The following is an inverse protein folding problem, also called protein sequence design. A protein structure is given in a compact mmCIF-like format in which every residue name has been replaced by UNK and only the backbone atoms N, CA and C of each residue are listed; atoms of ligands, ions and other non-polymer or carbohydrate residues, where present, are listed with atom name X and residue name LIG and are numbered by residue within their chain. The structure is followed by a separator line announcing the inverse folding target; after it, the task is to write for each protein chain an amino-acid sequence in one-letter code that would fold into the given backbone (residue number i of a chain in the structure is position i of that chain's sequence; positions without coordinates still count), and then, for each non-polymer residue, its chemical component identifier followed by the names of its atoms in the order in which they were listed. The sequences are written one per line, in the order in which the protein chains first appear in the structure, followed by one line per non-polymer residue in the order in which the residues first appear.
data_IF_726189483278
#
_entry.id   IF_726189483278
#
_cell.length_a   1.000
_cell.length_b   1.000
_cell.length_c   1.000
_cell.angle_alpha   90.00
_cell.angle_beta   90.00
_cell.angle_gamma   90.00
#
_symmetry.space_group_name_H-M   'P 1'
#
loop_
_entity.id
_entity.type
_entity.pdbx_description
1 polymer ?
#
# COMPACT_ATOMS: atom_id res chain seq x y z
N UNK A 1 10.01 6.08 -27.15
CA UNK A 1 8.45 6.41 -25.79
C UNK A 1 7.52 7.04 -26.97
N UNK A 2 6.18 6.82 -26.26
CA UNK A 2 5.36 7.59 -26.74
C UNK A 2 4.45 8.68 -26.33
N UNK A 3 4.16 9.36 -26.84
CA UNK A 3 3.70 10.17 -25.75
C UNK A 3 2.27 10.14 -24.63
N UNK A 4 1.68 8.94 -24.84
CA UNK A 4 0.69 8.05 -23.78
C UNK A 4 1.90 7.59 -22.97
N UNK A 5 2.67 7.26 -23.35
CA UNK A 5 3.94 6.87 -21.88
C UNK A 5 4.44 6.96 -21.54
N UNK A 6 4.69 8.65 -21.80
CA UNK A 6 5.21 9.53 -21.23
C UNK A 6 4.24 10.24 -20.26
N UNK A 7 2.89 10.63 -20.71
CA UNK A 7 2.05 10.98 -19.72
C UNK A 7 1.31 10.12 -18.17
N UNK A 8 2.01 8.69 -18.91
CA UNK A 8 1.20 7.73 -18.04
C UNK A 8 2.43 7.68 -16.56
N UNK A 9 3.97 7.80 -17.21
CA UNK A 9 4.41 7.71 -16.13
C UNK A 9 4.83 8.70 -15.17
N UNK A 10 4.17 9.86 -15.76
CA UNK A 10 4.40 11.39 -14.38
C UNK A 10 2.87 11.26 -14.22
N UNK A 11 1.57 10.86 -14.23
CA UNK A 11 0.68 10.26 -13.45
C UNK A 11 1.31 8.99 -12.57
N UNK A 12 1.40 8.08 -12.64
CA UNK A 12 1.68 7.43 -11.75
C UNK A 12 3.08 7.29 -10.90
N UNK A 13 3.84 8.26 -10.83
CA UNK A 13 5.03 8.91 -10.38
C UNK A 13 4.18 10.15 -9.16
N UNK A 14 2.83 10.78 -9.95
CA UNK A 14 2.30 11.94 -9.10
C UNK A 14 1.34 11.32 -8.14
N UNK A 15 0.49 10.02 -8.44
CA UNK A 15 -0.53 9.37 -8.14
C UNK A 15 0.37 8.73 -6.75
N UNK A 16 0.59 7.61 -7.21
CA UNK A 16 1.33 6.23 -6.41
C UNK A 16 2.59 7.06 -5.70
N UNK A 17 3.92 7.77 -6.15
CA UNK A 17 4.96 7.72 -5.32
C UNK A 17 4.75 9.05 -4.41
N UNK A 18 4.72 10.60 -5.03
CA UNK A 18 3.89 11.69 -5.05
C UNK A 18 3.13 11.61 -3.71
N UNK A 19 1.86 11.29 -4.17
CA UNK A 19 0.60 11.76 -3.24
C UNK A 19 0.61 10.82 -2.25
N UNK A 20 0.65 9.71 -2.51
CA UNK A 20 0.32 8.48 -2.06
C UNK A 20 1.34 7.89 -0.60
N UNK A 21 2.18 8.15 -0.54
CA UNK A 21 3.66 8.07 -0.27
C UNK A 21 4.39 9.56 0.61
N UNK A 22 4.93 10.24 -0.86
CA UNK A 22 5.52 11.44 -0.19
C UNK A 22 5.16 12.03 0.42
N UNK A 23 3.61 12.75 0.04
CA UNK A 23 2.81 13.71 1.18
C UNK A 23 2.58 13.24 2.19
N UNK A 24 2.63 11.87 2.35
CA UNK A 24 2.18 11.35 3.39
C UNK A 24 2.87 11.22 4.85
N UNK A 25 4.29 11.18 4.67
CA UNK A 25 5.42 11.00 4.58
C UNK A 25 5.63 12.49 5.52
N UNK A 26 5.50 13.43 4.59
CA UNK A 26 6.11 15.13 4.74
C UNK A 26 5.16 15.44 6.02
N UNK A 27 4.06 15.07 5.53
CA UNK A 27 2.85 15.78 7.17
C UNK A 27 3.58 15.26 7.88
N UNK A 28 4.28 14.39 8.72
CA UNK A 28 4.76 13.86 10.08
C UNK A 28 5.84 15.19 10.26
N UNK A 29 6.79 15.53 9.30
CA UNK A 29 7.60 16.61 8.97
C UNK A 29 7.36 17.83 9.55
N UNK A 30 6.24 18.41 8.17
CA UNK A 30 5.66 19.55 8.11
C UNK A 30 4.54 20.14 9.68
N UNK A 31 4.48 19.27 9.86
CA UNK A 31 3.21 19.66 11.18
C UNK A 31 4.25 19.13 12.69
N UNK A 32 5.94 19.11 12.58
CA UNK A 32 6.30 18.43 13.94
C UNK A 32 7.07 20.13 14.02
N UNK A 33 7.35 19.84 15.35
CA UNK A 33 8.27 21.03 15.73
C UNK A 33 9.55 21.41 15.51
N UNK A 34 10.06 20.64 14.47
CA UNK A 34 11.23 20.97 14.43
C UNK A 34 11.39 21.79 12.92
N UNK A 35 11.42 22.89 13.07
CA UNK A 35 11.30 23.91 11.56
C UNK A 35 12.15 23.47 10.54
N UNK A 36 13.35 23.11 11.25
CA UNK A 36 14.41 23.21 9.96
C UNK A 36 13.69 21.90 9.06
N UNK A 37 13.80 20.69 9.83
CA UNK A 37 12.81 19.55 9.10
C UNK A 37 11.77 20.26 7.78
N UNK A 38 10.99 20.93 8.95
CA UNK A 38 9.81 21.96 8.01
C UNK A 38 10.25 22.49 6.84
N UNK A 39 11.23 23.17 7.04
CA UNK A 39 11.56 24.00 5.73
C UNK A 39 12.15 22.82 4.98
N UNK A 40 12.75 21.88 4.66
CA UNK A 40 13.21 20.99 4.05
C UNK A 40 12.48 20.45 3.31
N UNK A 41 11.47 19.91 4.15
CA UNK A 41 10.23 19.12 3.53
C UNK A 41 9.42 19.80 2.50
N UNK A 42 9.05 21.17 3.01
CA UNK A 42 8.63 22.10 1.93
C UNK A 42 8.93 22.77 0.48
N UNK A 43 10.17 22.81 1.01
CA UNK A 43 11.58 23.08 -0.29
C UNK A 43 11.32 21.80 -1.23
N UNK A 44 11.45 20.68 -0.41
CA UNK A 44 11.13 19.43 -1.74
C UNK A 44 9.91 19.15 -2.41
N UNK A 45 9.28 19.28 -1.77
CA UNK A 45 7.55 19.57 -2.37
C UNK A 45 7.66 20.16 -3.27
N UNK A 46 7.94 21.81 -3.12
CA UNK A 46 7.76 22.59 -3.96
C UNK A 46 8.66 21.87 -5.55
N UNK A 47 9.97 21.49 -5.11
CA UNK A 47 10.31 21.13 -6.64
C UNK A 47 9.85 20.07 -7.15
N UNK A 48 9.04 19.19 -6.41
CA UNK A 48 8.76 18.14 -7.08
C UNK A 48 7.32 18.06 -7.44
N UNK A 49 6.47 19.22 -7.14
CA UNK A 49 5.50 19.91 -7.49
C UNK A 49 5.51 20.48 -9.06
N UNK A 50 6.57 21.54 -9.07
CA UNK A 50 6.83 22.35 -9.75
C UNK A 50 7.50 21.83 -11.17
N UNK A 51 8.84 20.43 -11.02
CA UNK A 51 8.85 19.68 -12.20
C UNK A 51 7.93 18.64 -12.37
N UNK A 52 7.04 18.11 -11.50
CA UNK A 52 5.49 17.80 -12.06
C UNK A 52 4.86 18.90 -13.20
N UNK A 53 4.98 20.08 -13.03
CA UNK A 53 3.66 20.75 -13.56
C UNK A 53 4.60 21.29 -14.84
N UNK A 54 5.99 21.26 -15.20
CA UNK A 54 6.89 21.55 -15.85
C UNK A 54 6.44 19.98 -17.01
N UNK A 55 6.82 18.98 -16.33
CA UNK A 55 6.61 17.73 -17.12
C UNK A 55 5.40 17.40 -17.81
N UNK A 56 4.14 17.92 -17.25
CA UNK A 56 2.85 17.87 -17.62
C UNK A 56 2.37 19.10 -18.48
N UNK A 57 3.15 19.80 -18.54
CA UNK A 57 2.97 21.36 -19.48
C UNK A 57 2.63 21.11 -20.64
N UNK A 58 3.29 19.84 -21.84
CA UNK A 58 3.13 19.67 -22.70
C UNK A 58 1.49 19.24 -23.25
N UNK A 59 1.24 18.39 -22.19
CA UNK A 59 -0.52 17.61 -22.56
C UNK A 59 -1.40 18.02 -21.90
N UNK A 60 -1.37 19.25 -20.77
CA UNK A 60 -2.10 19.99 -20.16
C UNK A 60 -1.56 21.20 -19.80
N UNK A 61 -1.59 21.87 -20.93
CA UNK A 61 -1.19 23.48 -20.78
C UNK A 61 -1.77 24.45 -20.10
N UNK A 62 -3.11 24.21 -20.12
CA UNK A 62 -3.93 25.55 -19.63
C UNK A 62 -3.95 25.04 -17.98
N UNK A 63 -4.09 23.97 -17.38
CA UNK A 63 -3.81 23.74 -15.99
C UNK A 63 -2.71 24.05 -15.32
N UNK A 64 -1.54 23.60 -15.94
CA UNK A 64 -0.51 23.76 -15.66
C UNK A 64 0.17 24.83 -15.37
N UNK A 65 -0.51 25.85 -16.32
CA UNK A 65 0.37 27.58 -16.28
C UNK A 65 -0.66 28.07 -15.24
N UNK A 66 -1.71 27.58 -15.08
CA UNK A 66 -2.70 28.36 -13.94
C UNK A 66 -2.30 27.79 -12.56
N UNK A 67 -1.77 26.52 -12.43
CA UNK A 67 -1.36 25.62 -10.87
C UNK A 67 -0.22 26.58 -10.71
N UNK A 68 0.90 26.77 -11.86
CA UNK A 68 1.89 27.07 -11.66
C UNK A 68 2.24 28.63 -10.94
N UNK A 69 1.25 29.55 -11.14
CA UNK A 69 1.41 30.90 -10.29
C UNK A 69 0.97 30.62 -8.95
N UNK A 70 0.50 29.34 -8.52
CA UNK A 70 0.46 29.53 -7.09
C UNK A 70 1.78 28.68 -6.33
N UNK A 71 2.65 28.35 -7.18
CA UNK A 71 3.97 27.47 -6.50
C UNK A 71 5.33 27.74 -7.46
N UNK A 72 5.03 29.21 -8.04
CA UNK A 72 6.29 29.60 -8.88
C UNK A 72 7.08 30.87 -7.45
N UNK A 73 8.00 31.24 -7.85
CA UNK A 73 8.52 32.36 -6.69
C UNK A 73 8.18 33.23 -7.49
N UNK A 74 7.57 34.28 -6.83
CA UNK A 74 7.27 35.85 -6.98
C UNK A 74 8.35 36.68 -7.97
N UNK A 75 7.72 37.02 -8.78
CA UNK A 75 8.34 37.51 -10.02
C UNK A 75 8.67 36.16 -11.32
N UNK A 76 8.46 35.32 -11.05
CA UNK A 76 8.77 34.06 -11.97
C UNK A 76 8.41 34.32 -13.41
N UNK A 77 8.47 33.83 -14.35
CA UNK A 77 8.07 33.63 -15.70
C UNK A 77 7.00 32.37 -15.90
N UNK A 78 6.26 32.65 -16.86
CA UNK A 78 5.10 31.88 -16.37
C UNK A 78 5.73 30.45 -17.28
N UNK A 79 4.87 29.59 -16.94
CA UNK A 79 5.50 28.24 -17.19
C UNK A 79 6.24 27.76 -18.93
N UNK A 80 5.46 28.18 -19.77
CA UNK A 80 5.34 28.41 -21.28
C UNK A 80 6.95 28.41 -21.80
N UNK A 81 7.44 29.59 -21.12
CA UNK A 81 8.70 30.37 -21.41
C UNK A 81 10.15 30.05 -20.29
N UNK A 82 8.85 29.01 -19.43
CA UNK A 82 10.17 28.43 -18.32
C UNK A 82 11.15 27.66 -18.88
N UNK A 83 12.72 27.60 -18.36
CA UNK A 83 13.39 26.37 -18.76
C UNK A 83 13.21 25.23 -18.34
N UNK A 84 13.51 24.52 -19.27
CA UNK A 84 13.30 22.95 -19.31
C UNK A 84 14.39 22.52 -17.87
N UNK A 85 13.39 21.63 -17.29
CA UNK A 85 14.32 20.90 -16.50
C UNK A 85 15.35 19.78 -16.73
N UNK A 86 16.58 20.42 -16.21
CA UNK A 86 17.79 19.73 -16.38
C UNK A 86 17.95 18.47 -15.75
N UNK A 87 18.54 17.28 -15.83
CA UNK A 87 18.52 16.29 -14.63
C UNK A 87 19.52 16.34 -13.53
N UNK A 88 19.41 16.52 -12.39
CA UNK A 88 20.36 16.60 -11.56
C UNK A 88 20.48 15.41 -10.98
N UNK A 89 22.15 14.58 -10.72
CA UNK A 89 22.28 13.70 -10.44
C UNK A 89 21.84 12.89 -8.90
N UNK A 90 20.62 13.19 -8.39
CA UNK A 90 20.16 12.82 -6.98
C UNK A 90 19.31 11.70 -6.71
N UNK A 91 20.17 10.76 -6.97
CA UNK A 91 20.01 9.49 -6.88
C UNK A 91 20.73 9.03 -5.69
N UNK A 92 20.03 8.06 -4.64
CA UNK A 92 20.73 7.65 -3.75
C UNK A 92 20.30 6.25 -3.16
N UNK A 93 20.86 5.13 -3.92
CA UNK A 93 20.36 3.82 -4.21
C UNK A 93 20.26 3.13 -2.71
N UNK A 94 20.69 4.08 -1.41
CA UNK A 94 20.59 3.25 -0.13
C UNK A 94 19.40 3.58 0.35
N UNK A 95 18.62 5.38 0.46
CA UNK A 95 17.53 5.72 1.24
C UNK A 95 16.65 4.87 0.06
N UNK A 96 16.45 4.47 -1.14
CA UNK A 96 15.44 4.13 -2.11
C UNK A 96 15.39 2.92 -1.89
N UNK A 97 16.27 1.74 -1.82
CA UNK A 97 16.25 0.41 -0.63
C UNK A 97 15.58 0.41 0.55
N UNK A 98 15.88 1.22 1.42
CA UNK A 98 15.69 1.80 2.64
C UNK A 98 13.83 2.07 2.55
N UNK A 99 13.65 2.94 2.05
CA UNK A 99 12.42 3.33 1.83
C UNK A 99 11.37 2.22 1.05
N UNK A 100 11.74 1.10 0.08
CA UNK A 100 11.02 0.00 -0.75
C UNK A 100 11.08 -0.81 0.74
N UNK A 101 11.62 -1.19 1.76
CA UNK A 101 11.31 -1.86 2.54
C UNK A 101 10.07 -1.44 3.83
N UNK A 102 10.45 -0.12 3.91
CA UNK A 102 9.34 0.70 4.94
C UNK A 102 8.18 0.94 4.23
N UNK A 103 8.36 0.68 2.94
CA UNK A 103 6.56 0.92 1.93
C UNK A 103 6.00 -0.66 2.27
N UNK A 104 7.22 -1.52 1.84
CA UNK A 104 6.35 -2.91 2.22
C UNK A 104 6.08 -3.03 3.21
N UNK A 105 6.69 -2.68 4.29
CA UNK A 105 6.33 -2.88 5.85
C UNK A 105 4.83 -3.09 5.95
N UNK A 106 5.02 -0.98 5.60
CA UNK A 106 3.24 -0.61 5.67
C UNK A 106 2.59 -0.69 5.47
N UNK A 107 2.27 -1.46 3.80
CA UNK A 107 1.56 -2.50 2.89
C UNK A 107 1.12 -3.57 3.80
N UNK A 108 2.70 -4.80 4.13
CA UNK A 108 1.95 -5.30 4.99
C UNK A 108 0.61 -5.55 5.90
N UNK A 109 1.25 -4.68 6.69
CA UNK A 109 0.48 -4.10 8.15
C UNK A 109 -0.87 -3.41 7.96
N UNK A 110 -1.10 -2.67 7.06
CA UNK A 110 -2.65 -2.12 5.70
C UNK A 110 -2.99 -3.35 6.04
N UNK A 111 -2.26 -4.22 4.60
CA UNK A 111 -3.14 -5.56 4.56
C UNK A 111 -3.58 -6.43 5.33
N UNK A 112 -2.99 -6.35 6.43
CA UNK A 112 -2.97 -7.53 7.43
C UNK A 112 -4.45 -6.99 8.56
N UNK A 113 -4.37 -5.73 8.97
CA UNK A 113 -5.50 -4.99 8.88
C UNK A 113 -6.89 -5.17 8.55
N UNK A 114 -6.75 -4.49 7.02
CA UNK A 114 -7.96 -4.92 5.98
C UNK A 114 -8.34 -6.16 6.14
N UNK A 115 -7.66 -7.15 6.13
CA UNK A 115 -8.02 -8.77 6.14
C UNK A 115 -8.71 -8.98 7.39
N UNK A 116 -8.43 -8.46 8.78
CA UNK A 116 -8.93 -8.81 9.71
C UNK A 116 -9.90 -7.34 10.28
N UNK A 117 -10.44 -7.15 9.06
CA UNK A 117 -11.53 -5.55 9.09
C UNK A 117 -11.28 -5.13 10.67
N UNK A 118 -9.93 -4.50 10.62
CA UNK A 118 -9.66 -3.86 11.90
C UNK A 118 -10.01 -2.28 11.71
N UNK A 119 -10.86 -1.53 12.75
CA UNK A 119 -11.40 -0.52 12.82
C UNK A 119 -10.14 0.62 12.49
N UNK A 120 -10.35 1.38 11.58
CA UNK A 120 -9.37 2.41 11.20
C UNK A 120 -8.69 3.21 12.11
N UNK A 121 -9.33 3.36 13.26
CA UNK A 121 -9.51 4.06 14.66
C UNK A 121 -8.57 3.50 15.73
N UNK A 122 -8.32 2.31 15.25
CA UNK A 122 -7.40 1.41 16.14
C UNK A 122 -6.46 1.44 15.99
N UNK A 123 -5.73 1.90 16.86
CA UNK A 123 -3.86 1.32 16.91
C UNK A 123 -3.29 -0.08 17.68
N UNK A 124 -2.42 -0.63 16.54
CA UNK A 124 -2.22 -2.24 16.94
C UNK A 124 -0.80 -2.03 17.20
N UNK A 125 -0.32 -2.86 17.84
CA UNK A 125 1.05 -3.47 18.95
C UNK A 125 1.54 -3.91 17.17
N UNK A 126 3.23 -4.03 17.25
CA UNK A 126 3.69 -4.82 16.44
C UNK A 126 4.47 -5.26 16.90
N UNK A 127 5.09 -6.35 16.64
CA UNK A 127 5.89 -7.26 16.81
C UNK A 127 6.77 -7.90 16.11
N UNK A 128 7.97 -7.58 15.64
CA UNK A 128 9.34 -7.84 14.32
C UNK A 128 10.38 -8.44 14.64
N UNK A 129 10.19 -10.01 14.71
CA UNK A 129 11.60 -10.44 14.71
C UNK A 129 12.45 -10.38 13.29
N UNK A 130 13.63 -9.91 13.74
CA UNK A 130 14.45 -9.96 12.60
C UNK A 130 16.01 -9.12 12.93
N UNK A 131 16.95 -9.22 12.46
CA UNK A 131 18.57 -9.17 12.36
C UNK A 131 18.21 -7.61 13.48
N UNK A 132 19.39 -7.81 14.35
CA UNK A 132 20.09 -6.27 14.92
C UNK A 132 19.91 -5.43 14.20
N UNK A 133 20.84 -5.57 12.68
CA UNK A 133 20.53 -4.26 11.80
C UNK A 133 19.08 -4.07 11.28
N UNK A 134 18.65 -4.88 11.00
CA UNK A 134 17.13 -4.33 10.96
C UNK A 134 16.15 -3.71 11.83
N UNK A 135 16.53 -4.11 12.86
CA UNK A 135 16.08 -3.69 14.32
C UNK A 135 16.48 -2.12 14.47
N UNK A 136 17.53 -1.92 14.76
CA UNK A 136 18.39 -0.76 14.39
C UNK A 136 17.70 0.48 13.26
N UNK A 137 17.56 -0.43 12.30
CA UNK A 137 16.49 0.84 10.60
C UNK A 137 15.30 0.93 11.45
N UNK A 138 14.62 0.32 11.71
CA UNK A 138 12.85 -0.03 12.16
C UNK A 138 13.10 1.26 13.70
N UNK A 139 13.98 1.51 14.64
CA UNK A 139 13.78 2.28 15.56
C UNK A 139 14.04 2.95 14.88
N UNK A 140 15.07 4.00 14.08
CA UNK A 140 15.29 5.17 13.16
C UNK A 140 13.98 5.09 12.63
N UNK A 141 13.36 4.31 12.02
CA UNK A 141 11.51 4.84 10.85
C UNK A 141 10.61 4.55 12.19
N UNK A 142 10.94 4.80 13.17
CA UNK A 142 9.61 4.27 14.29
C UNK A 142 8.58 5.37 14.33
N UNK A 143 8.73 6.42 14.09
CA UNK A 143 7.56 7.89 14.13
C UNK A 143 6.85 7.34 12.71
N UNK A 144 7.32 7.23 11.44
CA UNK A 144 6.85 6.71 10.24
C UNK A 144 5.97 5.43 10.28
N UNK A 145 6.41 4.67 10.89
CA UNK A 145 5.64 3.52 10.67
C UNK A 145 4.65 3.38 11.32
N UNK A 146 4.48 3.89 12.74
CA UNK A 146 3.52 4.10 13.95
C UNK A 146 2.87 4.96 13.51
N UNK A 147 2.74 6.03 12.54
CA UNK A 147 1.56 7.13 11.81
C UNK A 147 1.18 6.98 10.48
N UNK A 148 1.72 6.00 10.03
CA UNK A 148 1.62 5.46 8.60
C UNK A 148 0.54 4.40 8.21
N UNK A 149 1.04 3.33 9.52
CA UNK A 149 0.88 2.20 9.63
C UNK A 149 -0.47 1.62 10.89
N UNK A 150 -0.20 3.27 11.98
CA UNK A 150 -1.44 3.39 12.85
C UNK A 150 -1.45 1.90 13.99
N UNK A 151 0.03 2.30 13.74
CA UNK A 151 0.66 1.18 15.31
C UNK A 151 0.86 2.02 16.31
N UNK A 152 0.65 1.76 17.66
CA UNK A 152 0.69 2.27 19.15
C UNK A 152 2.37 1.99 19.52
N UNK A 153 2.75 0.59 19.54
CA UNK A 153 4.65 0.78 19.41
C UNK A 153 5.10 -0.87 19.17
N UNK A 154 6.17 -0.34 18.45
CA UNK A 154 7.23 -1.73 17.83
C UNK A 154 7.87 -2.14 18.54
N UNK A 155 7.80 -3.48 18.58
CA UNK A 155 9.17 -4.25 19.51
C UNK A 155 9.56 -5.34 18.58
N UNK A 156 11.41 -4.77 17.93
CA UNK A 156 11.67 -5.15 16.90
C UNK A 156 12.97 -6.07 17.85
N UNK A 157 13.62 -7.26 17.06
CA UNK A 157 14.72 -7.99 17.50
C UNK A 157 14.88 -9.53 17.17
N UNK A 158 15.97 -9.78 17.47
CA UNK A 158 16.30 -11.43 16.96
C UNK A 158 15.24 -12.66 18.28
N UNK A 159 14.95 -11.73 19.31
CA UNK A 159 14.36 -12.94 20.55
C UNK A 159 12.80 -12.80 20.46
N UNK A 160 12.10 -11.96 19.29
CA UNK A 160 10.66 -11.83 19.47
C UNK A 160 9.84 -13.07 18.99
N UNK A 161 8.98 -13.41 19.90
CA UNK A 161 8.27 -14.35 19.79
C UNK A 161 6.88 -14.24 19.90
N UNK A 162 6.57 -15.26 18.62
CA UNK A 162 5.03 -14.88 18.06
C UNK A 162 4.16 -14.18 19.37
N UNK A 163 3.34 -13.15 19.62
CA UNK A 163 2.38 -13.71 20.31
C UNK A 163 1.05 -14.49 20.08
N UNK A 164 0.67 -14.49 21.01
CA UNK A 164 -1.05 -15.44 21.00
C UNK A 164 -1.77 -14.94 20.05
N UNK A 165 -2.55 -15.86 19.49
CA UNK A 165 -3.54 -14.77 18.22
C UNK A 165 -3.29 -14.04 17.35
N UNK A 166 -2.53 -13.74 16.81
CA UNK A 166 -1.29 -13.24 15.79
C UNK A 166 -1.53 -13.34 14.63
N UNK A 167 -1.84 -11.95 13.95
CA UNK A 167 -1.97 -12.07 12.36
C UNK A 167 -0.25 -12.12 12.08
N UNK A 168 0.49 -12.88 10.87
CA UNK A 168 2.06 -12.81 10.60
C UNK A 168 1.76 -12.59 8.83
N UNK A 169 2.66 -12.36 8.51
CA UNK A 169 3.13 -11.61 7.36
C UNK A 169 4.96 -12.02 7.96
N UNK A 170 5.20 -12.24 6.53
CA UNK A 170 7.12 -11.89 6.17
C UNK A 170 7.08 -10.74 5.19
N UNK A 171 8.11 -9.77 5.34
CA UNK A 171 8.64 -8.82 4.91
C UNK A 171 10.62 -8.55 4.71
N UNK A 172 10.47 -8.82 3.53
CA UNK A 172 12.19 -8.42 3.04
C UNK A 172 12.98 -9.49 4.01
N UNK A 173 12.61 -10.91 4.56
CA UNK A 173 13.07 -11.51 5.35
C UNK A 173 12.53 -11.02 7.18
N UNK A 174 11.89 -10.07 6.87
CA UNK A 174 11.43 -9.81 8.65
C UNK A 174 10.20 -10.64 9.19
N UNK A 175 9.35 -11.54 9.93
CA UNK A 175 8.72 -11.73 10.35
C UNK A 175 8.21 -10.55 11.33
N UNK A 176 6.89 -10.08 10.80
CA UNK A 176 5.71 -9.60 11.26
C UNK A 176 4.64 -10.09 12.12
N UNK A 177 4.11 -9.68 13.41
CA UNK A 177 2.90 -10.36 14.07
C UNK A 177 2.78 -8.80 14.65
N UNK A 178 0.97 -9.23 14.18
CA UNK A 178 0.16 -8.38 14.85
C UNK A 178 -1.03 -9.13 15.59
N UNK A 179 -0.93 -8.86 16.91
CA UNK A 179 -1.95 -9.29 18.21
C UNK A 179 -2.99 -8.56 17.77
N UNK A 180 -4.19 -9.60 17.23
CA UNK A 180 -5.89 -9.24 16.90
C UNK A 180 -6.70 -9.68 18.08
N UNK A 181 -5.94 -9.28 19.38
CA UNK A 181 -6.70 -9.16 21.17
C UNK A 181 -7.37 -8.04 20.87
N UNK A 182 -7.90 -7.45 21.23
CA UNK A 182 -8.96 -6.21 21.73
C UNK A 182 -8.44 -5.33 20.56
N UNK A 183 -8.27 -5.76 19.22
CA UNK A 183 -8.04 -4.99 17.65
C UNK A 183 -9.57 -5.74 17.16
N UNK A 184 -9.93 -6.96 17.41
CA UNK A 184 -11.22 -7.25 16.42
C UNK A 184 -11.99 -8.06 17.37
N UNK A 185 -13.37 -8.30 17.66
CA UNK A 185 -14.27 -9.15 17.80
C UNK A 185 -13.73 -10.33 17.34
N UNK A 186 -12.92 -11.80 18.24
CA UNK A 186 -12.77 -12.87 17.93
C UNK A 186 -13.20 -13.70 17.10
N UNK A 187 -14.33 -14.17 18.27
CA UNK A 187 -15.58 -15.11 18.11
C UNK A 187 -16.41 -14.33 17.03
N UNK A 188 -16.47 -12.91 16.88
CA UNK A 188 -17.38 -12.61 15.95
C UNK A 188 -16.69 -12.49 14.26
N UNK A 189 -15.81 -12.36 14.21
CA UNK A 189 -14.84 -12.83 13.01
C UNK A 189 -14.64 -14.15 12.84
N UNK A 190 -14.71 -14.69 13.65
CA UNK A 190 -14.59 -16.03 13.19
C UNK A 190 -15.77 -17.01 12.78
N UNK A 191 -17.12 -16.86 13.53
CA UNK A 191 -18.14 -16.74 12.83
C UNK A 191 -18.63 -16.03 11.45
N UNK A 192 -18.03 -15.31 11.31
CA UNK A 192 -17.65 -14.14 9.93
C UNK A 192 -17.53 -15.22 8.90
N UNK A 193 -15.91 -15.46 9.47
CA UNK A 193 -15.15 -16.27 8.34
C UNK A 193 -15.41 -17.77 7.94
N UNK A 194 -16.40 -18.33 8.73
CA UNK A 194 -16.53 -19.69 8.50
C UNK A 194 -18.11 -19.85 7.79
N UNK A 195 -19.01 -18.31 8.18
CA UNK A 195 -20.17 -18.88 7.43
C UNK A 195 -19.79 -17.99 5.87
N UNK A 196 -18.64 -17.16 5.55
CA UNK A 196 -18.19 -16.96 4.51
C UNK A 196 -17.43 -18.13 3.80
N UNK A 197 -16.27 -18.86 4.56
CA UNK A 197 -17.06 -20.62 3.75
C UNK A 197 -17.48 -20.98 3.54
N UNK A 198 -18.48 -21.64 4.44
CA UNK A 198 -19.63 -22.25 3.69
C UNK A 198 -20.37 -21.90 2.75
N UNK A 199 -20.67 -20.24 2.48
CA UNK A 199 -21.17 -19.75 1.15
C UNK A 199 -20.39 -19.81 0.22
N UNK A 200 -18.72 -19.96 -0.16
CA UNK A 200 -17.86 -20.02 -1.11
C UNK A 200 -17.91 -21.68 -1.77
N UNK A 201 -18.28 -22.46 -0.76
CA UNK A 201 -18.38 -24.25 -0.76
C UNK A 201 -19.40 -24.51 -1.21
N UNK A 202 -20.62 -24.01 -0.98
CA UNK A 202 -21.73 -23.81 -1.78
C UNK A 202 -21.90 -23.22 -2.85
N UNK A 203 -21.43 -22.26 -3.86
CA UNK A 203 -20.90 -21.66 -5.01
C UNK A 203 -20.12 -22.64 -5.86
N UNK A 204 -18.94 -22.98 -4.81
CA UNK A 204 -18.04 -23.80 -5.78
C UNK A 204 -18.66 -25.50 -5.83
N UNK A 205 -19.74 -25.65 -5.20
CA UNK A 205 -20.44 -27.12 -5.50
C UNK A 205 -21.64 -26.89 -6.77
N UNK A 206 -21.76 -25.27 -6.98
CA UNK A 206 -22.96 -24.81 -7.57
C UNK A 206 -21.89 -25.11 -9.18
N UNK A 207 -21.09 -24.47 -9.50
CA UNK A 207 -20.24 -24.23 -10.58
C UNK A 207 -19.79 -25.49 -10.97
N UNK A 208 -18.89 -26.16 -10.02
CA UNK A 208 -19.02 -27.91 -10.65
C UNK A 208 -19.93 -28.77 -11.10
N UNK A 209 -21.12 -28.27 -10.40
CA UNK A 209 -21.64 -29.21 -10.92
C UNK A 209 -22.49 -28.50 -12.13
N UNK A 210 -22.14 -27.61 -12.80
CA UNK A 210 -22.72 -27.06 -14.28
C UNK A 210 -21.38 -27.56 -15.00
N UNK A 211 -19.64 -26.93 -14.75
CA UNK A 211 -19.25 -27.80 -15.29
C UNK A 211 -18.78 -29.16 -15.60
N UNK A 212 -19.08 -30.51 -14.80
CA UNK A 212 -19.50 -31.57 -14.86
C UNK A 212 -20.40 -31.99 -15.89
N UNK A 213 -21.38 -30.96 -15.90
CA UNK A 213 -22.74 -31.39 -16.75
C UNK A 213 -22.36 -31.16 -18.78
N UNK A 214 -22.15 -32.55 -19.03
CA UNK A 214 -22.11 -32.58 -20.49
C UNK A 214 -23.08 -32.08 -21.21
N UNK A 215 -24.37 -31.46 -21.18
CA UNK A 215 -25.24 -31.13 -21.61
C UNK A 215 -24.94 -29.26 -21.56
N UNK A 216 -24.68 -29.24 -20.38
CA UNK A 216 -23.95 -27.27 -20.49
C UNK A 216 -23.32 -27.38 -21.24
N UNK A 217 -21.76 -28.28 -21.25
CA UNK A 217 -20.64 -27.93 -21.54
C UNK A 217 -20.93 -28.14 -23.76
N UNK A 218 -21.55 -28.92 -23.84
CA UNK A 218 -21.98 -28.69 -25.18
C UNK A 218 -22.92 -27.54 -26.35
N UNK A 219 -24.14 -27.05 -24.87
CA UNK A 219 -25.10 -26.39 -25.33
C UNK A 219 -24.59 -24.86 -25.20
N UNK A 220 -23.61 -24.64 -24.10
CA UNK A 220 -23.82 -23.26 -23.53
C UNK A 220 -22.29 -22.22 -24.33
N UNK A 221 -22.42 -21.34 -24.88
CA UNK A 221 -21.51 -20.58 -25.85
C UNK A 221 -20.49 -20.59 -24.72
N UNK A 222 -19.30 -20.47 -25.36
CA UNK A 222 -17.78 -20.54 -25.04
C UNK A 222 -17.46 -19.14 -23.93
N UNK A 223 -17.27 -18.64 -24.55
CA UNK A 223 -17.76 -17.33 -23.36
C UNK A 223 -18.07 -17.24 -21.60
N UNK A 224 -19.68 -18.21 -21.86
CA UNK A 224 -19.64 -18.83 -20.91
C UNK A 224 -19.72 -19.42 -19.90
N UNK A 225 -18.77 -20.52 -20.64
CA UNK A 225 -18.20 -21.79 -19.98
C UNK A 225 -16.58 -21.06 -19.45
N UNK A 226 -16.37 -19.93 -20.07
CA UNK A 226 -14.82 -19.49 -19.50
C UNK A 226 -14.81 -18.24 -18.68
N UNK A 227 -15.79 -17.96 -18.41
CA UNK A 227 -16.57 -17.15 -17.43
C UNK A 227 -16.80 -18.40 -15.65
N UNK A 228 -17.70 -19.46 -16.04
CA UNK A 228 -17.36 -20.28 -15.02
C UNK A 228 -16.18 -20.18 -14.47
N UNK A 229 -15.33 -20.97 -15.66
CA UNK A 229 -14.04 -21.33 -15.01
C UNK A 229 -13.28 -20.00 -14.35
N UNK A 230 -13.22 -18.86 -14.97
CA UNK A 230 -12.63 -18.30 -13.71
C UNK A 230 -13.43 -17.71 -12.60
N UNK A 231 -14.49 -17.76 -12.59
CA UNK A 231 -15.33 -18.03 -11.52
C UNK A 231 -14.57 -18.97 -10.13
N UNK A 232 -14.74 -19.96 -10.77
CA UNK A 232 -14.22 -21.18 -10.10
C UNK A 232 -12.75 -20.97 -9.75
N UNK A 233 -11.97 -20.28 -10.43
CA UNK A 233 -10.16 -19.84 -9.84
C UNK A 233 -10.61 -18.75 -8.65
N UNK A 234 -11.62 -17.68 -9.05
CA UNK A 234 -11.50 -16.82 -7.78
C UNK A 234 -12.13 -16.91 -6.90
N UNK A 235 -13.25 -18.32 -7.09
CA UNK A 235 -13.63 -18.88 -5.52
C UNK A 235 -12.76 -19.45 -4.68
N UNK A 236 -12.05 -20.36 -5.58
CA UNK A 236 -10.83 -21.41 -4.96
C UNK A 236 -9.41 -20.55 -3.83
N UNK A 237 -9.40 -19.14 -4.41
CA UNK A 237 -8.11 -18.17 -4.54
C UNK A 237 -9.19 -17.73 -3.15
N UNK A 238 -10.17 -17.28 -2.75
CA UNK A 238 -10.60 -16.25 -2.11
C UNK A 238 -11.50 -18.03 -0.79
N UNK A 239 -11.06 -19.38 -1.23
CA UNK A 239 -11.59 -19.87 0.19
C UNK A 239 -10.02 -20.61 0.42
N UNK A 240 -8.84 -20.52 -0.01
CA UNK A 240 -7.73 -20.59 0.69
C UNK A 240 -7.46 -19.28 1.22
N UNK A 241 -8.14 -18.17 1.05
CA UNK A 241 -6.98 -16.81 1.91
C UNK A 241 -7.97 -17.06 2.90
N UNK A 242 -9.46 -17.46 3.24
CA UNK A 242 -9.90 -17.11 4.03
C UNK A 242 -10.07 -18.12 4.96
N UNK A 243 -9.85 -19.54 4.89
CA UNK A 243 -9.01 -20.65 5.45
C UNK A 243 -7.72 -20.16 6.33
N UNK A 244 -6.93 -19.92 5.48
CA UNK A 244 -5.90 -19.15 6.15
C UNK A 244 -6.00 -17.98 7.37
N UNK A 245 -6.71 -17.21 6.86
CA UNK A 245 -7.15 -15.89 8.11
C UNK A 245 -8.15 -16.32 9.11
N UNK A 246 -9.03 -17.39 8.74
CA UNK A 246 -9.62 -18.23 10.14
C UNK A 246 -8.56 -18.98 11.06
N UNK A 247 -7.51 -19.74 10.49
CA UNK A 247 -6.59 -20.27 10.88
C UNK A 247 -5.51 -19.44 12.10
N UNK A 248 -5.59 -17.94 11.33
CA UNK A 248 -4.31 -17.22 12.25
C UNK A 248 -5.34 -16.64 13.70
N UNK A 249 -6.68 -17.04 13.62
CA UNK A 249 -7.73 -16.50 15.05
C UNK A 249 -7.76 -17.50 15.60
N UNK A 250 -7.24 -19.06 15.63
CA UNK A 250 -7.02 -19.93 16.33
C UNK A 250 -5.89 -19.69 17.29
#
# INVERSE_FOLDING_TARGET
MCIRDSAKIIYEFTWNDFCDWYVEIAKIRFYGENESKSNIVKSVSLKCIRTVLTLLHPFAPFITEELWKHFSIQGASDLIVSSWIYKENMTDPIAEEDMLVIKELITSIRSIRSRMNVSPGKRSNLFVRCTMQQSEFLNLQEDLVKSLAKVESISSGTDIVKPKQSATSVVTGMEIYIPLQGLVDLEEEKRRMTKRISEIDRLLGAINSKLSNENFLNRAPENVIDKEKSNLEKLNEELEKTTSNLDMLK
#
